data_IF_064019426919
#
_entry.id   IF_064019426919
#
_cell.length_a   1.000
_cell.length_b   1.000
_cell.length_c   1.000
_cell.angle_alpha   90.00
_cell.angle_beta   90.00
_cell.angle_gamma   90.00
#
_symmetry.space_group_name_H-M   'P 1'
#
loop_
_entity.id
_entity.type
_entity.pdbx_description
1 polymer ?
#
# COMPACT_ATOMS: atom_id res chain seq x y z
N UNK A 1 -46.92 14.08 17.82
CA UNK A 1 -46.38 12.56 18.36
C UNK A 1 -45.66 12.10 16.93
N UNK A 2 -46.44 11.85 15.92
CA UNK A 2 -45.77 11.94 14.41
C UNK A 2 -44.63 12.22 13.61
N UNK A 3 -44.48 13.97 14.11
CA UNK A 3 -43.23 14.51 14.07
C UNK A 3 -42.24 14.40 14.67
N UNK A 4 -42.44 14.29 16.16
CA UNK A 4 -40.92 13.68 16.79
C UNK A 4 -40.64 12.42 16.51
N UNK A 5 -41.37 11.27 16.33
CA UNK A 5 -40.46 10.18 15.66
C UNK A 5 -39.59 10.22 14.36
N UNK A 6 -40.57 10.98 13.02
CA UNK A 6 -39.56 11.88 12.19
C UNK A 6 -37.74 12.07 13.29
N UNK A 7 -38.42 13.04 13.66
CA UNK A 7 -37.21 14.29 13.80
C UNK A 7 -35.82 12.73 14.53
N UNK A 8 -36.58 12.02 15.35
CA UNK A 8 -35.49 11.13 16.54
C UNK A 8 -34.85 9.58 15.11
N UNK A 9 -35.73 9.30 14.03
CA UNK A 9 -35.18 8.71 13.22
C UNK A 9 -34.11 9.13 12.05
N UNK A 10 -34.39 10.86 12.20
CA UNK A 10 -33.33 11.48 11.25
C UNK A 10 -31.69 11.68 11.88
N UNK A 11 -31.77 11.88 13.42
CA UNK A 11 -30.79 11.46 14.40
C UNK A 11 -30.04 10.84 14.58
N UNK A 12 -30.58 9.36 14.33
CA UNK A 12 -30.20 8.18 14.22
C UNK A 12 -29.52 8.06 13.15
N UNK A 13 -30.01 8.16 11.69
CA UNK A 13 -29.35 8.21 10.48
C UNK A 13 -27.52 9.46 10.44
N UNK A 14 -27.63 10.47 11.51
CA UNK A 14 -26.78 11.26 11.22
C UNK A 14 -25.71 10.63 12.13
N UNK A 15 -26.14 9.88 13.37
CA UNK A 15 -24.77 9.51 13.98
C UNK A 15 -23.95 7.90 13.62
N UNK A 16 -25.19 7.55 12.61
CA UNK A 16 -24.22 6.37 12.30
C UNK A 16 -23.80 6.49 10.65
N UNK A 17 -23.55 7.79 9.96
CA UNK A 17 -22.75 8.02 9.28
C UNK A 17 -20.99 8.09 10.11
N UNK A 18 -20.90 7.24 9.71
CA UNK A 18 -18.85 6.63 10.58
C UNK A 18 -18.35 7.92 9.94
N UNK A 19 -17.95 8.14 11.05
CA UNK A 19 -16.65 9.75 10.65
C UNK A 19 -15.17 8.98 9.98
N UNK A 20 -15.39 9.17 8.70
CA UNK A 20 -14.66 9.04 8.17
C UNK A 20 -13.05 9.86 8.72
N UNK A 21 -12.03 9.41 9.73
CA UNK A 21 -10.96 10.05 10.23
C UNK A 21 -9.74 10.02 8.23
N UNK A 22 -9.64 11.25 8.22
CA UNK A 22 -8.61 11.66 7.22
C UNK A 22 -8.03 10.88 7.78
N UNK A 23 -7.11 9.61 7.15
CA UNK A 23 -5.21 9.15 7.92
C UNK A 23 -4.71 10.42 7.48
N UNK A 24 -3.92 10.63 8.45
CA UNK A 24 -2.63 11.80 8.43
C UNK A 24 -1.63 11.35 7.43
N UNK A 25 -0.94 12.37 6.72
CA UNK A 25 -0.30 12.21 5.71
C UNK A 25 1.15 10.90 6.30
N UNK A 26 1.23 10.13 5.73
CA UNK A 26 2.57 9.27 5.74
C UNK A 26 3.84 10.20 6.12
N UNK A 27 4.75 9.73 7.30
CA UNK A 27 6.41 10.52 7.50
C UNK A 27 7.02 9.69 6.70
N UNK A 28 8.27 10.13 6.50
CA UNK A 28 9.22 9.54 5.78
C UNK A 28 9.48 8.14 6.23
N UNK A 29 9.71 7.96 6.97
CA UNK A 29 10.01 6.86 7.93
C UNK A 29 8.89 5.37 7.01
N UNK A 30 7.17 5.85 6.95
CA UNK A 30 6.74 5.06 6.75
C UNK A 30 6.42 5.14 5.41
N UNK A 31 6.44 6.56 4.55
CA UNK A 31 7.03 6.65 2.67
C UNK A 31 7.84 5.38 2.79
N UNK A 32 8.95 5.27 2.96
CA UNK A 32 10.11 4.14 2.86
C UNK A 32 9.57 2.81 3.24
N UNK A 33 8.88 2.85 3.89
CA UNK A 33 8.22 0.94 4.37
C UNK A 33 7.16 0.73 3.36
N UNK A 34 6.67 1.78 2.99
CA UNK A 34 5.34 1.70 1.53
C UNK A 34 5.94 1.18 0.46
N UNK A 35 7.15 2.21 0.51
CA UNK A 35 7.57 1.65 -1.24
C UNK A 35 8.74 0.56 -1.04
N UNK A 36 9.08 0.09 -0.32
CA UNK A 36 9.88 -1.21 0.09
C UNK A 36 8.75 -2.45 0.15
N UNK A 37 7.63 -2.06 0.56
CA UNK A 37 6.80 -3.41 0.71
C UNK A 37 6.32 -3.32 -0.61
N UNK A 38 5.89 -2.27 -1.22
CA UNK A 38 5.40 -2.75 -2.48
C UNK A 38 5.74 -3.09 -3.97
N UNK A 39 7.58 -2.58 -3.68
CA UNK A 39 8.17 -3.31 -4.66
C UNK A 39 8.68 -4.71 -4.00
N UNK A 40 8.86 -4.97 -3.13
CA UNK A 40 8.86 -6.43 -3.25
C UNK A 40 7.95 -7.27 -3.37
N UNK A 41 6.40 -6.98 -3.29
CA UNK A 41 5.22 -7.86 -3.49
C UNK A 41 5.23 -7.52 -5.41
N UNK A 42 5.60 -6.63 -6.00
CA UNK A 42 6.51 -6.50 -7.12
C UNK A 42 7.18 -7.76 -7.78
N UNK A 43 8.12 -7.62 -7.02
CA UNK A 43 9.26 -8.54 -7.21
C UNK A 43 8.52 -9.99 -7.22
N UNK A 44 7.77 -10.51 -6.30
CA UNK A 44 7.24 -11.67 -6.22
C UNK A 44 5.80 -11.76 -6.42
N UNK A 45 5.31 -10.93 -7.25
CA UNK A 45 4.42 -11.05 -8.35
C UNK A 45 4.88 -11.63 -9.65
N UNK A 46 5.94 -10.67 -10.16
CA UNK A 46 6.97 -11.32 -11.44
C UNK A 46 7.36 -12.46 -11.15
N UNK A 47 7.62 -13.12 -9.77
CA UNK A 47 8.13 -14.56 -9.76
C UNK A 47 7.33 -15.63 -10.32
N UNK A 48 6.29 -15.35 -9.08
CA UNK A 48 4.83 -16.13 -9.47
C UNK A 48 4.71 -15.81 -11.30
N UNK A 49 4.27 -14.98 -11.84
CA UNK A 49 4.54 -14.70 -13.46
C UNK A 49 5.41 -15.85 -13.98
N UNK A 50 6.89 -15.70 -13.50
CA UNK A 50 8.04 -16.62 -14.43
C UNK A 50 7.94 -17.84 -14.18
N UNK A 51 6.96 -18.31 -12.79
CA UNK A 51 7.16 -19.88 -12.49
C UNK A 51 5.65 -20.71 -13.32
N UNK A 52 4.97 -19.72 -13.43
CA UNK A 52 3.57 -19.97 -13.83
C UNK A 52 3.05 -20.00 -15.27
N UNK A 53 3.95 -18.93 -16.42
CA UNK A 53 3.63 -18.59 -17.64
C UNK A 53 4.62 -19.25 -18.46
N UNK A 54 4.45 -19.46 -19.91
CA UNK A 54 5.32 -20.38 -20.60
C UNK A 54 4.96 -19.17 -21.77
N UNK A 55 4.49 -17.97 -21.62
CA UNK A 55 4.13 -17.25 -22.83
C UNK A 55 5.59 -16.18 -22.89
N UNK A 56 6.13 -16.34 -23.84
CA UNK A 56 7.28 -15.41 -24.13
C UNK A 56 7.04 -13.84 -23.71
N UNK A 57 6.47 -13.05 -24.30
CA UNK A 57 6.03 -11.69 -23.45
C UNK A 57 5.93 -11.92 -22.28
N UNK A 58 5.35 -12.36 -21.76
CA UNK A 58 4.36 -12.19 -20.24
C UNK A 58 6.40 -12.50 -19.76
N UNK A 59 7.21 -13.45 -19.98
CA UNK A 59 8.22 -14.36 -18.97
C UNK A 59 9.51 -12.87 -19.39
N UNK A 60 9.26 -11.72 -20.65
CA UNK A 60 10.09 -11.06 -20.46
C UNK A 60 9.64 -9.80 -20.08
N UNK A 61 8.29 -9.96 -19.41
CA UNK A 61 7.83 -8.45 -18.72
C UNK A 61 8.39 -8.69 -17.87
N UNK A 62 7.64 -9.97 -17.04
CA UNK A 62 8.15 -10.43 -15.32
C UNK A 62 9.51 -10.66 -15.61
N UNK A 63 10.43 -10.66 -16.22
CA UNK A 63 11.99 -10.68 -15.92
C UNK A 63 12.47 -9.05 -15.89
N UNK A 64 11.68 -8.12 -16.66
CA UNK A 64 11.93 -7.02 -16.41
C UNK A 64 11.97 -6.30 -15.16
N UNK A 65 10.28 -6.51 -14.56
CA UNK A 65 9.68 -6.05 -13.17
C UNK A 65 10.81 -6.48 -12.33
N UNK A 66 11.18 -7.65 -12.32
CA UNK A 66 12.02 -8.15 -11.34
C UNK A 66 13.23 -7.64 -11.02
N UNK A 67 14.04 -7.71 -12.06
CA UNK A 67 15.29 -6.67 -12.35
C UNK A 67 14.99 -5.65 -12.12
N UNK A 68 14.14 -4.33 -12.36
CA UNK A 68 14.00 -3.15 -12.28
C UNK A 68 13.77 -3.06 -10.78
N UNK A 69 12.77 -3.59 -10.12
CA UNK A 69 12.07 -3.45 -8.80
C UNK A 69 13.31 -3.80 -7.76
N UNK A 70 13.90 -4.83 -8.05
CA UNK A 70 15.15 -5.20 -7.15
C UNK A 70 16.12 -3.92 -7.59
N UNK A 71 16.44 -3.48 -8.10
CA UNK A 71 17.33 -2.29 -8.57
C UNK A 71 16.80 -0.90 -7.31
N UNK A 72 15.69 -0.79 -7.47
CA UNK A 72 15.23 0.40 -6.69
C UNK A 72 14.85 0.13 -5.30
N UNK A 73 14.65 -1.44 -4.90
CA UNK A 73 14.54 -1.04 -3.60
C UNK A 73 15.97 -1.71 -3.07
N UNK A 74 17.38 -1.87 -3.66
CA UNK A 74 18.68 -1.74 -3.43
C UNK A 74 19.15 -0.23 -3.29
N UNK A 75 18.07 0.84 -4.03
CA UNK A 75 18.41 2.01 -3.80
C UNK A 75 17.96 2.71 -3.35
N UNK A 76 16.75 2.00 -2.45
CA UNK A 76 15.98 2.88 -0.97
C UNK A 76 16.52 2.31 -0.62
N UNK A 77 17.27 1.06 0.01
CA UNK A 77 17.77 0.42 1.24
C UNK A 77 19.22 1.36 1.18
N UNK A 78 19.92 1.59 0.29
CA UNK A 78 20.98 2.36 0.55
C UNK A 78 20.43 4.24 0.87
N UNK A 79 19.39 4.96 0.35
CA UNK A 79 19.15 5.84 0.43
C UNK A 79 19.08 5.93 1.91
N UNK A 80 18.08 5.42 2.70
CA UNK A 80 17.15 5.04 3.98
C UNK A 80 18.44 4.81 5.01
N UNK A 81 19.36 4.43 4.46
CA UNK A 81 20.90 4.34 5.57
C UNK A 81 21.74 5.12 5.49
N UNK A 82 21.83 6.04 3.85
CA UNK A 82 22.37 7.67 4.15
C UNK A 82 21.64 8.56 5.04
N UNK A 83 20.38 8.75 5.03
CA UNK A 83 19.35 9.55 5.77
C UNK A 83 19.46 9.03 7.41
N UNK A 84 20.11 8.02 7.46
CA UNK A 84 19.48 7.20 9.31
C UNK A 84 17.90 7.46 9.58
N UNK A 85 17.43 6.87 8.52
CA UNK A 85 15.61 6.84 8.04
C UNK A 85 15.67 5.38 8.60
N UNK A 86 15.02 4.51 9.19
CA UNK A 86 14.62 3.90 9.71
C UNK A 86 13.25 3.37 9.12
N UNK A 87 12.83 2.36 8.09
CA UNK A 87 11.93 2.02 7.76
C UNK A 87 10.68 1.95 8.96
N UNK A 88 9.54 2.44 9.29
CA UNK A 88 8.61 2.47 10.05
C UNK A 88 6.94 1.70 9.15
N UNK A 89 6.70 0.59 9.75
CA UNK A 89 5.70 -0.27 9.34
C UNK A 89 4.36 0.37 9.82
N UNK A 90 3.54 0.28 8.73
CA UNK A 90 2.03 1.37 8.86
C UNK A 90 1.25 0.58 8.21
N UNK A 91 -0.24 1.02 8.40
CA UNK A 91 -1.60 0.34 7.79
C UNK A 91 -1.58 0.50 6.35
N UNK A 92 -1.29 1.42 6.08
CA UNK A 92 -0.98 1.60 4.36
C UNK A 92 -0.34 0.27 3.79
N UNK A 93 1.33 -0.01 4.57
CA UNK A 93 1.90 -1.50 4.11
C UNK A 93 1.06 -2.05 4.15
N UNK A 94 0.58 -2.96 5.52
CA UNK A 94 -0.40 -3.69 5.71
C UNK A 94 -1.41 -4.25 4.80
N UNK A 95 -2.13 -3.35 4.23
CA UNK A 95 -2.97 -3.44 3.08
C UNK A 95 -2.74 -3.49 1.71
N UNK A 96 -1.37 -3.74 1.43
CA UNK A 96 -1.40 -4.49 0.38
C UNK A 96 -0.77 -5.80 -0.28
#
# INVERSE_FOLDING_TARGET
MLFVRISSALAALLLASGIAYAQGKPTDPQIAHIAYTAGQLDIEAAQQALQKSKNKEVRDFATNMESDHKAVNDKALALVKKLNVKPEDNDTSKAL
#
